data_IF_237756938947
#
_entry.id   IF_237756938947
#
_cell.length_a   1.000
_cell.length_b   1.000
_cell.length_c   1.000
_cell.angle_alpha   90.00
_cell.angle_beta   90.00
_cell.angle_gamma   90.00
#
_symmetry.space_group_name_H-M   'P 1'
#
loop_
_entity.id
_entity.type
_entity.pdbx_description
1 polymer ?
#
# COMPACT_ATOMS: atom_id res chain seq x y z
N UNK A 1 -15.40 6.69 -27.08
CA UNK A 1 -15.74 7.66 -25.92
C UNK A 1 -15.23 9.02 -26.16
N UNK A 2 -15.70 9.79 -25.60
CA UNK A 2 -15.45 11.23 -25.85
C UNK A 2 -15.60 11.70 -24.58
N UNK A 3 -14.22 12.21 -24.23
CA UNK A 3 -13.93 13.59 -23.32
C UNK A 3 -14.73 14.76 -23.17
N UNK A 4 -16.09 14.72 -22.37
CA UNK A 4 -16.55 16.33 -21.88
C UNK A 4 -15.86 17.49 -21.31
N UNK A 5 -15.12 16.67 -20.05
CA UNK A 5 -13.87 17.50 -19.29
C UNK A 5 -12.98 16.84 -18.41
N UNK A 6 -12.54 17.57 -18.45
CA UNK A 6 -11.10 17.15 -17.14
C UNK A 6 -10.74 18.20 -16.19
N UNK A 7 -10.27 18.03 -14.99
CA UNK A 7 -9.57 19.04 -14.11
C UNK A 7 -9.31 18.11 -12.93
N UNK A 8 -8.30 19.13 -12.18
CA UNK A 8 -7.42 18.43 -11.01
C UNK A 8 -6.14 17.51 -11.80
N UNK A 9 -5.56 17.85 -12.76
CA UNK A 9 -4.40 17.01 -13.08
C UNK A 9 -3.07 17.26 -11.76
N UNK A 10 -2.79 15.89 -11.95
CA UNK A 10 -2.08 15.59 -10.61
C UNK A 10 -0.79 14.26 -10.70
N UNK A 11 0.28 14.29 -11.15
CA UNK A 11 1.49 13.23 -11.47
C UNK A 11 1.54 12.58 -9.97
N UNK A 12 1.23 11.07 -10.90
CA UNK A 12 1.04 9.97 -9.79
C UNK A 12 2.24 9.86 -9.32
N UNK A 13 3.62 10.09 -9.77
CA UNK A 13 4.95 9.52 -9.01
C UNK A 13 5.97 10.77 -9.17
N UNK A 14 6.82 10.83 -8.28
CA UNK A 14 7.91 12.34 -8.96
C UNK A 14 8.82 11.81 -10.12
N UNK A 15 8.69 10.66 -10.93
CA UNK A 15 9.26 10.64 -11.91
C UNK A 15 8.26 10.79 -13.28
N UNK A 16 6.76 11.44 -13.09
CA UNK A 16 6.40 11.97 -13.90
C UNK A 16 5.66 11.44 -15.00
N UNK A 17 5.49 9.71 -14.94
CA UNK A 17 4.88 8.80 -15.77
C UNK A 17 3.47 9.31 -15.90
N UNK A 18 2.98 9.24 -15.53
CA UNK A 18 1.49 9.33 -15.65
C UNK A 18 0.71 10.20 -14.88
N UNK A 19 -0.74 10.87 -15.58
CA UNK A 19 -1.41 12.31 -14.65
C UNK A 19 -2.85 11.56 -13.87
N UNK A 20 -3.24 11.53 -12.92
CA UNK A 20 -4.53 11.33 -12.33
C UNK A 20 -5.48 13.12 -12.38
N UNK A 21 -6.23 12.49 -12.87
CA UNK A 21 -7.47 13.79 -13.59
C UNK A 21 -8.78 13.40 -12.93
N UNK A 22 -10.25 14.36 -12.47
CA UNK A 22 -11.11 13.93 -12.54
C UNK A 22 -11.67 14.07 -14.21
N UNK A 23 -11.97 13.34 -14.84
CA UNK A 23 -12.74 13.07 -16.24
C UNK A 23 -14.25 13.04 -16.27
N UNK A 24 -15.09 13.44 -17.08
CA UNK A 24 -16.47 13.13 -17.31
C UNK A 24 -16.37 12.87 -19.21
N UNK A 25 -16.98 11.40 -19.38
CA UNK A 25 -17.45 11.53 -20.57
C UNK A 25 -18.83 11.28 -20.96
N UNK A 26 -19.07 11.21 -22.30
CA UNK A 26 -20.29 11.23 -22.55
C UNK A 26 -21.48 10.39 -21.67
N UNK A 27 -20.82 9.27 -21.73
CA UNK A 27 -22.08 8.31 -21.05
C UNK A 27 -21.45 7.99 -19.05
N UNK A 28 -20.34 8.69 -18.89
CA UNK A 28 -19.70 7.87 -17.99
C UNK A 28 -19.72 9.36 -16.82
N UNK A 29 -20.38 9.27 -15.37
CA UNK A 29 -20.00 10.79 -14.65
C UNK A 29 -18.40 10.79 -14.07
N UNK A 30 -18.16 11.87 -13.79
CA UNK A 30 -17.27 12.24 -13.11
C UNK A 30 -16.71 11.37 -12.16
N UNK A 31 -15.38 10.76 -12.86
CA UNK A 31 -14.09 9.63 -11.43
C UNK A 31 -13.09 10.16 -11.85
N UNK A 32 -12.36 9.69 -11.03
CA UNK A 32 -10.74 9.59 -11.31
C UNK A 32 -10.18 8.49 -12.62
N UNK A 33 -9.62 8.97 -13.19
CA UNK A 33 -8.76 8.69 -14.71
C UNK A 33 -7.13 8.45 -14.65
N UNK A 34 -6.58 7.57 -14.53
CA UNK A 34 -4.96 7.71 -14.86
C UNK A 34 -4.69 7.67 -16.42
N UNK A 35 -4.06 8.66 -16.78
CA UNK A 35 -3.85 8.66 -18.41
C UNK A 35 -2.14 8.12 -18.53
N UNK A 36 -1.97 7.80 -19.33
CA UNK A 36 -0.67 7.00 -19.65
C UNK A 36 -0.36 7.14 -20.64
N UNK A 37 0.69 7.97 -21.15
CA UNK A 37 1.30 7.31 -22.20
C UNK A 37 1.75 6.22 -23.17
N UNK A 38 1.28 5.72 -22.53
CA UNK A 38 1.95 4.13 -23.12
C UNK A 38 0.48 3.39 -23.58
N UNK A 39 -1.01 4.18 -22.91
CA UNK A 39 -2.29 3.25 -22.70
C UNK A 39 -2.47 2.52 -24.13
N UNK A 40 -2.89 1.21 -24.15
CA UNK A 40 -3.88 0.70 -25.48
C UNK A 40 -4.77 1.99 -26.01
N UNK A 41 -5.03 2.36 -25.21
CA UNK A 41 -6.49 3.57 -25.97
C UNK A 41 -6.35 4.68 -25.96
N UNK A 42 -6.67 5.00 -27.49
CA UNK A 42 -6.25 6.56 -27.85
C UNK A 42 -6.63 7.64 -27.18
N UNK A 43 -7.54 7.38 -26.70
CA UNK A 43 -8.33 8.77 -25.66
C UNK A 43 -7.21 8.46 -24.08
N UNK A 44 -6.99 7.59 -23.46
CA UNK A 44 -5.85 7.90 -22.51
C UNK A 44 -4.45 8.39 -22.82
N UNK A 45 -3.91 8.10 -23.94
CA UNK A 45 -2.59 8.79 -24.39
C UNK A 45 -3.02 10.74 -24.76
N UNK A 46 -4.03 10.60 -25.85
CA UNK A 46 -4.51 11.95 -25.93
C UNK A 46 -4.90 12.83 -24.51
N UNK A 47 -5.43 12.41 -23.48
CA UNK A 47 -5.62 13.04 -22.50
C UNK A 47 -4.48 13.60 -21.67
N UNK A 48 -3.61 12.48 -21.35
CA UNK A 48 -2.03 12.58 -21.33
C UNK A 48 -1.34 13.55 -21.90
N UNK A 49 -1.29 13.83 -23.07
CA UNK A 49 -0.43 14.56 -23.91
C UNK A 49 -0.87 16.20 -23.36
N UNK A 50 -2.85 16.40 -23.35
CA UNK A 50 -3.32 17.50 -23.21
C UNK A 50 -3.18 18.53 -21.92
N UNK A 51 -2.87 17.02 -21.13
CA UNK A 51 -3.37 17.28 -19.95
C UNK A 51 -1.89 17.79 -19.03
N UNK A 52 -0.63 16.93 -19.84
CA UNK A 52 0.73 17.78 -19.75
C UNK A 52 1.13 19.20 -20.54
N UNK A 53 0.11 19.36 -21.34
CA UNK A 53 0.50 20.98 -22.35
C UNK A 53 -0.44 21.75 -21.80
N UNK A 54 -0.83 21.41 -20.01
CA UNK A 54 -1.43 22.57 -19.60
C UNK A 54 -3.41 22.89 -19.56
N UNK A 55 -3.78 21.87 -20.74
CA UNK A 55 -4.98 22.52 -21.24
C UNK A 55 -6.23 22.45 -20.16
N UNK A 56 -5.90 21.15 -18.96
CA UNK A 56 -6.77 21.05 -17.73
C UNK A 56 -6.41 21.66 -16.54
N UNK A 57 -5.23 23.08 -16.76
CA UNK A 57 -4.91 23.64 -16.12
C UNK A 57 -3.36 23.21 -15.66
N UNK A 58 -2.60 23.01 -14.46
CA UNK A 58 -1.44 23.24 -14.18
C UNK A 58 -1.24 21.66 -13.88
N UNK A 59 -0.24 21.04 -13.77
CA UNK A 59 -0.42 19.65 -13.02
C UNK A 59 0.46 19.89 -11.98
N UNK A 60 -0.81 19.37 -10.85
CA UNK A 60 0.12 19.56 -9.44
C UNK A 60 1.28 18.24 -9.59
N UNK A 61 2.08 18.81 -8.25
CA UNK A 61 3.29 17.85 -8.07
C UNK A 61 2.94 16.91 -7.40
N UNK A 62 3.23 15.49 -7.23
CA UNK A 62 3.28 14.37 -6.53
C UNK A 62 3.10 14.97 -5.32
N UNK A 63 2.33 14.33 -4.84
CA UNK A 63 2.90 14.27 -3.19
C UNK A 63 2.73 12.78 -2.37
N UNK A 64 3.94 12.15 -1.88
CA UNK A 64 3.79 11.58 -0.92
C UNK A 64 2.47 11.32 -0.05
N UNK A 65 2.03 9.34 0.33
CA UNK A 65 0.85 9.30 1.06
C UNK A 65 1.93 10.20 1.98
N UNK A 66 1.56 10.55 3.30
CA UNK A 66 1.87 10.67 4.89
C UNK A 66 2.11 9.46 5.32
N UNK A 67 3.46 9.47 6.29
CA UNK A 67 3.58 8.25 6.85
C UNK A 67 2.66 7.32 7.65
N UNK A 68 2.54 6.58 8.23
CA UNK A 68 1.49 5.85 9.03
C UNK A 68 1.91 6.55 10.96
N UNK A 69 0.78 6.60 11.14
CA UNK A 69 0.62 6.89 12.37
C UNK A 69 0.83 5.97 13.52
N UNK A 70 1.43 6.25 14.16
CA UNK A 70 1.93 5.03 15.74
C UNK A 70 1.09 4.00 15.68
N UNK A 71 -0.68 4.72 15.66
CA UNK A 71 -1.51 3.76 15.68
C UNK A 71 -2.11 2.68 14.78
N UNK A 72 -1.80 3.27 13.56
CA UNK A 72 -1.41 2.48 11.90
C UNK A 72 -0.54 1.44 11.60
N UNK A 73 0.70 1.93 11.93
CA UNK A 73 1.77 1.04 12.48
C UNK A 73 1.86 0.28 13.32
N UNK A 74 1.13 0.52 14.54
CA UNK A 74 0.97 -0.51 15.65
C UNK A 74 0.38 -1.41 15.26
N UNK A 75 -1.35 -1.31 14.83
CA UNK A 75 -1.90 -2.13 13.80
C UNK A 75 -1.16 -3.37 13.19
N UNK A 76 -0.92 -2.82 12.35
CA UNK A 76 0.55 -3.29 11.45
C UNK A 76 1.00 -4.35 11.32
N UNK A 77 2.26 -3.95 12.81
CA UNK A 77 3.29 -4.89 13.27
C UNK A 77 2.15 -6.03 13.94
N UNK A 78 1.22 -5.35 14.98
CA UNK A 78 0.39 -6.54 15.32
C UNK A 78 -0.37 -7.42 14.82
N UNK A 79 -1.00 -7.26 13.27
CA UNK A 79 -1.75 -8.23 12.52
C UNK A 79 -0.29 -8.85 11.71
N UNK A 80 0.50 -8.83 11.64
CA UNK A 80 1.65 -9.08 11.01
C UNK A 80 1.76 -10.19 12.32
N UNK A 81 2.42 -10.02 13.41
CA UNK A 81 2.48 -10.63 14.46
C UNK A 81 1.48 -12.02 14.82
N UNK A 82 -0.14 -11.61 14.94
CA UNK A 82 -0.64 -12.41 14.81
C UNK A 82 -0.84 -13.52 13.89
N UNK A 83 -0.22 -13.04 12.48
CA UNK A 83 -0.25 -13.71 11.32
C UNK A 83 0.63 -14.95 11.86
N UNK A 84 1.80 -14.62 12.10
CA UNK A 84 2.73 -15.15 12.46
C UNK A 84 2.98 -16.40 13.37
N UNK A 85 1.49 -16.05 14.55
CA UNK A 85 1.51 -16.54 15.58
C UNK A 85 0.88 -17.71 15.37
N UNK A 86 -0.28 -17.60 14.69
CA UNK A 86 -1.43 -18.04 13.79
C UNK A 86 -0.68 -19.78 13.16
N UNK A 87 0.04 -19.06 11.82
CA UNK A 87 1.17 -19.63 11.46
C UNK A 87 1.74 -21.38 11.66
N UNK A 88 2.18 -20.76 13.09
CA UNK A 88 3.06 -21.48 14.35
C UNK A 88 2.25 -22.49 15.66
N UNK A 89 0.79 -22.09 15.29
CA UNK A 89 -0.19 -22.74 16.42
C UNK A 89 0.13 -24.17 16.32
N UNK A 90 -0.06 -24.84 15.10
CA UNK A 90 0.30 -26.38 14.92
C UNK A 90 1.22 -27.21 15.75
N UNK A 91 2.16 -26.07 16.52
CA UNK A 91 3.64 -26.50 17.26
C UNK A 91 2.81 -26.33 18.45
N UNK A 92 1.80 -26.10 19.03
CA UNK A 92 1.33 -26.13 20.49
C UNK A 92 0.23 -27.50 20.62
N UNK A 93 -0.03 -27.98 19.28
CA UNK A 93 -1.05 -28.60 20.00
C UNK A 93 -0.85 -29.90 20.48
N UNK A 94 -1.97 -30.49 20.99
CA UNK A 94 -1.76 -31.75 22.27
C UNK A 94 -1.10 -32.78 21.95
N UNK A 95 -1.04 -33.36 20.71
CA UNK A 95 -0.47 -34.23 20.19
C UNK A 95 0.87 -33.97 19.56
N UNK A 96 1.43 -32.63 19.50
CA UNK A 96 2.68 -32.67 18.98
C UNK A 96 3.92 -32.88 20.10
N UNK A 97 4.99 -33.74 19.85
CA UNK A 97 5.74 -33.91 20.66
C UNK A 97 6.39 -32.97 21.30
N UNK A 98 7.01 -33.07 22.94
CA UNK A 98 7.43 -31.62 23.43
C UNK A 98 8.15 -31.20 23.53
N UNK A 99 9.40 -31.78 22.52
CA UNK A 99 10.70 -31.71 21.79
C UNK A 99 10.32 -30.59 20.93
N UNK A 100 9.38 -30.63 20.07
CA UNK A 100 8.86 -29.80 19.23
C UNK A 100 8.50 -28.28 19.58
N UNK A 101 7.35 -28.18 20.85
CA UNK A 101 7.30 -27.26 21.64
C UNK A 101 8.08 -26.61 22.36
N UNK A 102 8.86 -26.85 22.74
CA UNK A 102 9.70 -26.42 23.37
C UNK A 102 10.60 -26.00 22.48
N UNK A 103 11.11 -26.50 21.71
CA UNK A 103 11.52 -25.78 20.44
C UNK A 103 11.51 -24.13 19.65
N UNK A 104 10.33 -24.32 19.83
CA UNK A 104 9.13 -23.41 18.78
C UNK A 104 8.74 -22.19 20.32
N UNK A 105 8.85 -22.62 21.60
CA UNK A 105 8.14 -21.61 22.35
C UNK A 105 9.20 -20.52 22.52
N UNK A 106 10.10 -20.31 22.48
CA UNK A 106 11.17 -19.01 22.46
C UNK A 106 10.66 -18.19 20.92
N UNK A 107 10.93 -18.62 20.10
CA UNK A 107 10.15 -18.07 19.01
C UNK A 107 8.32 -17.32 19.36
N UNK A 108 7.63 -17.87 19.53
CA UNK A 108 6.65 -17.63 19.71
C UNK A 108 6.65 -16.81 20.69
N UNK A 109 7.42 -16.58 22.15
CA UNK A 109 7.57 -15.42 22.93
C UNK A 109 7.82 -14.31 23.00
N UNK A 110 8.90 -14.37 21.97
CA UNK A 110 9.57 -13.27 21.07
C UNK A 110 8.54 -12.50 20.68
N UNK A 111 7.28 -13.39 19.58
CA UNK A 111 6.52 -12.89 18.66
C UNK A 111 5.62 -11.81 19.29
N UNK A 112 5.63 -12.62 20.61
CA UNK A 112 4.44 -12.36 21.75
C UNK A 112 4.81 -10.46 22.08
N UNK A 113 5.94 -10.58 22.29
CA UNK A 113 6.88 -9.54 22.75
C UNK A 113 7.39 -8.12 21.91
N UNK A 114 7.17 -8.69 20.64
CA UNK A 114 6.97 -7.25 19.77
C UNK A 114 6.79 -5.86 20.37
N UNK A 115 5.66 -5.81 20.42
CA UNK A 115 5.04 -4.91 21.03
C UNK A 115 5.51 -3.70 22.53
N UNK A 116 6.65 -5.00 22.71
CA UNK A 116 7.05 -4.13 24.31
C UNK A 116 9.02 -4.24 23.86
N UNK A 117 9.36 -3.88 22.35
CA UNK A 117 10.18 -3.66 22.18
C UNK A 117 10.32 -2.01 22.25
N UNK A 118 11.49 -1.63 22.30
CA UNK A 118 12.19 0.17 22.45
C UNK A 118 11.96 0.84 20.98
N UNK A 119 11.45 0.18 19.76
CA UNK A 119 11.30 0.71 18.43
C UNK A 119 10.14 0.88 18.21
N UNK A 120 9.54 -0.04 18.78
CA UNK A 120 7.97 -0.43 18.36
C UNK A 120 7.37 0.71 18.57
N UNK A 121 6.29 0.70 17.28
CA UNK A 121 6.26 0.07 15.85
C UNK A 121 6.52 -0.07 14.80
N UNK A 122 7.65 1.42 14.95
CA UNK A 122 8.74 1.69 13.16
C UNK A 122 10.04 1.29 13.49
N UNK A 123 10.53 0.53 14.52
CA UNK A 123 11.86 -0.24 14.39
C UNK A 123 11.22 -1.61 15.44
N UNK A 124 11.42 -2.41 14.47
CA UNK A 124 10.78 -3.90 14.72
C UNK A 124 12.19 -5.08 14.16
N UNK A 125 12.34 -4.96 15.52
CA UNK A 125 13.42 -6.62 15.28
C UNK A 125 12.41 -8.29 15.34
N UNK A 126 12.47 -8.60 14.01
CA UNK A 126 11.54 -9.90 13.99
C UNK A 126 12.34 -11.10 14.52
N UNK A 127 11.51 -11.63 15.41
CA UNK A 127 12.45 -12.85 15.50
C UNK A 127 12.88 -14.15 14.57
N UNK A 128 13.75 -14.82 14.92
CA UNK A 128 14.36 -16.08 13.53
C UNK A 128 13.43 -17.28 13.93
N UNK A 129 12.74 -17.58 12.88
CA UNK A 129 12.27 -19.30 13.06
C UNK A 129 13.35 -20.24 13.51
N UNK A 130 12.87 -20.90 13.98
CA UNK A 130 13.85 -22.37 14.70
C UNK A 130 14.12 -23.36 13.73
#
# INVERSE_FOLDING_TARGET
MKLKSARNPTWVDAEHTRINLKVTFDNIPEHTFTADPKDCEAHGRDIFERAKAGEFGEVAEYEPPPPPTYEEQSAIVRNDRDRLLAETDWTQAADIPQATKDKWMPYRQALRDVPEQTGFPFEVVWPVKP
#
